data_IF_161243912616
#
_entry.id   IF_161243912616
#
_cell.length_a   1.000
_cell.length_b   1.000
_cell.length_c   1.000
_cell.angle_alpha   90.00
_cell.angle_beta   90.00
_cell.angle_gamma   90.00
#
_symmetry.space_group_name_H-M   'P 1'
#
loop_
_entity.id
_entity.type
_entity.pdbx_description
1 polymer ?
#
# COMPACT_ATOMS: atom_id res chain seq x y z
N UNK A 1 -6.67 8.95 -5.42
CA UNK A 1 -6.98 8.03 -4.15
C UNK A 1 -6.39 9.46 -2.93
N UNK A 2 -7.14 9.38 -2.12
CA UNK A 2 -6.96 10.48 -1.22
C UNK A 2 -6.83 10.09 0.50
N UNK A 3 -7.22 8.86 0.61
CA UNK A 3 -7.27 8.01 1.91
C UNK A 3 -7.00 6.06 1.82
N UNK A 4 -6.55 6.14 2.10
CA UNK A 4 -5.84 4.17 2.50
C UNK A 4 -5.78 3.86 3.71
N UNK A 5 -6.62 2.92 4.10
CA UNK A 5 -7.16 2.32 5.17
C UNK A 5 -7.65 1.19 5.50
N UNK A 6 -7.63 0.44 6.77
CA UNK A 6 -8.06 -1.05 7.12
C UNK A 6 -7.97 -1.21 8.61
N UNK A 7 -9.43 -2.27 8.70
CA UNK A 7 -9.67 -2.42 10.03
C UNK A 7 -9.06 -3.69 10.42
N UNK A 8 -8.71 -4.53 9.80
CA UNK A 8 -7.99 -5.82 9.97
C UNK A 8 -9.52 -6.85 9.55
N UNK A 9 -10.64 -6.33 9.15
CA UNK A 9 -11.46 -6.91 8.44
C UNK A 9 -11.99 -6.58 6.71
N UNK A 10 -11.46 -5.33 6.79
CA UNK A 10 -11.78 -4.67 5.19
C UNK A 10 -10.79 -3.49 5.01
N UNK A 11 -10.49 -3.48 3.90
CA UNK A 11 -9.75 -2.47 2.98
C UNK A 11 -10.44 -1.41 2.20
N UNK A 12 -10.30 -0.06 2.60
CA UNK A 12 -10.81 0.69 2.50
C UNK A 12 -10.39 2.16 1.34
N UNK A 13 -10.82 2.50 0.65
CA UNK A 13 -10.50 3.85 -0.20
C UNK A 13 -11.28 4.86 -0.49
N UNK A 14 -10.63 6.00 -0.11
CA UNK A 14 -10.94 7.34 -0.67
C UNK A 14 -10.65 8.06 -1.88
N UNK A 15 -11.44 8.93 -2.73
CA UNK A 15 -10.88 9.06 -3.79
C UNK A 15 -11.34 11.20 -3.78
N UNK A 16 -10.89 11.90 -4.20
CA UNK A 16 -10.85 13.05 -4.45
C UNK A 16 -12.24 13.75 -5.08
N UNK A 17 -12.58 12.93 -6.24
CA UNK A 17 -14.23 12.93 -7.13
C UNK A 17 -15.53 12.78 -6.56
N UNK A 18 -14.93 11.83 -5.20
CA UNK A 18 -15.73 11.06 -4.45
C UNK A 18 -15.51 11.21 -3.03
N UNK A 19 -15.82 12.70 -2.65
CA UNK A 19 -15.56 12.88 -1.10
C UNK A 19 -16.51 12.53 0.09
N UNK A 20 -16.01 11.42 1.16
CA UNK A 20 -17.23 11.07 1.66
C UNK A 20 -17.22 9.51 1.36
N UNK A 21 -17.19 8.86 0.41
CA UNK A 21 -17.58 7.40 -0.04
C UNK A 21 -16.27 6.99 -0.04
N UNK A 22 -16.10 5.55 0.66
CA UNK A 22 -15.51 4.70 0.88
C UNK A 22 -16.04 3.26 0.00
N UNK A 23 -14.86 3.18 -0.77
CA UNK A 23 -14.46 1.95 -1.36
C UNK A 23 -14.39 0.47 -0.75
N UNK A 24 -14.78 -0.35 -0.39
CA UNK A 24 -14.18 -1.28 0.76
C UNK A 24 -14.56 -2.47 -0.08
N UNK A 25 -13.06 -3.64 0.27
CA UNK A 25 -12.94 -4.95 0.19
C UNK A 25 -12.71 -5.86 1.17
N UNK A 26 -12.48 -6.91 1.27
CA UNK A 26 -11.83 -8.03 2.41
C UNK A 26 -10.42 -7.59 2.99
N UNK A 27 -9.93 -7.52 4.35
CA UNK A 27 -8.31 -6.95 4.22
C UNK A 27 -7.15 -8.15 3.68
N UNK A 28 -6.78 -8.06 2.99
CA UNK A 28 -5.48 -8.99 2.63
C UNK A 28 -5.10 -9.54 3.99
N UNK A 29 -4.37 -10.95 4.00
CA UNK A 29 -3.13 -11.32 4.85
C UNK A 29 -1.70 -10.55 4.38
N UNK A 30 -1.49 -9.95 5.27
CA UNK A 30 0.23 -9.36 4.71
C UNK A 30 0.91 -10.50 4.78
N UNK A 31 2.01 -10.26 3.08
CA UNK A 31 3.11 -11.39 3.20
C UNK A 31 4.48 -11.07 3.76
N UNK A 32 5.34 -11.63 4.41
CA UNK A 32 6.24 -11.42 4.69
C UNK A 32 7.04 -12.32 5.97
N UNK A 33 7.88 -11.71 6.98
CA UNK A 33 8.93 -12.41 7.88
C UNK A 33 8.19 -12.25 9.38
N UNK A 34 8.08 -13.44 10.09
CA UNK A 34 7.10 -13.62 11.61
C UNK A 34 8.34 -13.62 12.58
N UNK A 35 7.98 -13.08 13.77
CA UNK A 35 9.51 -12.89 14.60
C UNK A 35 8.87 -14.20 15.29
N UNK A 36 10.33 -15.04 15.86
CA UNK A 36 10.72 -15.57 16.40
C UNK A 36 9.65 -16.30 17.87
N UNK A 37 8.90 -17.73 17.19
CA UNK A 37 7.66 -18.19 18.48
C UNK A 37 6.20 -17.59 17.66
N UNK A 38 6.41 -16.91 16.26
CA UNK A 38 4.64 -16.72 15.54
C UNK A 38 4.87 -17.38 14.52
N UNK A 39 3.68 -17.27 13.71
CA UNK A 39 3.53 -17.92 12.43
C UNK A 39 2.08 -17.27 12.01
N UNK A 40 2.13 -17.89 10.50
CA UNK A 40 0.65 -17.77 9.43
C UNK A 40 -0.47 -17.62 10.41
N UNK A 41 -0.66 -18.63 11.19
CA UNK A 41 -1.82 -18.70 11.99
C UNK A 41 -2.44 -17.88 12.95
N UNK A 42 -1.41 -16.77 13.88
CA UNK A 42 -1.52 -16.11 14.66
C UNK A 42 -1.36 -14.98 14.11
N UNK A 43 -1.21 -14.96 12.97
CA UNK A 43 -1.77 -12.97 12.46
C UNK A 43 -3.41 -13.12 12.24
N UNK A 44 -3.47 -11.43 12.22
CA UNK A 44 -4.76 -11.08 11.67
C UNK A 44 -4.16 -10.40 10.31
N UNK A 45 -5.48 -10.16 9.53
CA UNK A 45 -5.60 -9.54 8.44
C UNK A 45 -5.28 -7.62 8.45
N UNK A 46 -4.78 -7.41 7.47
CA UNK A 46 -4.23 -5.71 7.54
C UNK A 46 -4.77 -4.71 7.99
N UNK A 47 -4.43 -4.02 8.79
CA UNK A 47 -4.59 -3.05 9.85
C UNK A 47 -4.54 -1.72 10.22
N UNK A 48 -5.08 -0.90 10.52
CA UNK A 48 -5.16 0.74 10.77
C UNK A 48 -4.81 1.56 9.80
N UNK A 49 -4.60 2.59 9.84
CA UNK A 49 -4.47 4.04 8.65
C UNK A 49 -3.10 4.34 8.39
N UNK A 50 -2.02 3.77 9.01
CA UNK A 50 -0.57 3.87 8.42
C UNK A 50 -0.07 4.15 6.87
N UNK A 51 -1.61 3.08 6.40
CA UNK A 51 -1.39 2.83 4.67
C UNK A 51 -1.66 4.57 4.37
N UNK A 52 -1.78 5.52 5.15
CA UNK A 52 -1.87 6.97 4.39
C UNK A 52 -0.27 7.50 4.07
N UNK A 53 -0.07 6.94 4.76
CA UNK A 53 1.91 7.16 4.22
C UNK A 53 2.52 6.79 2.53
N UNK A 54 1.83 5.79 2.22
CA UNK A 54 1.88 5.27 0.67
C UNK A 54 1.07 6.00 0.36
N UNK A 55 -0.21 6.84 0.65
CA UNK A 55 -1.19 7.38 -0.28
C UNK A 55 -0.99 9.03 -0.47
N UNK A 56 0.52 9.34 -0.06
CA UNK A 56 1.35 10.43 0.16
C UNK A 56 2.12 10.30 -0.49
N UNK A 57 2.39 8.90 -1.21
CA UNK A 57 4.14 8.32 -1.54
C UNK A 57 5.22 8.36 -1.12
N UNK A 58 4.97 7.82 0.12
CA UNK A 58 6.14 7.33 1.34
C UNK A 58 5.91 5.77 1.59
N UNK A 59 6.50 5.10 2.23
CA UNK A 59 6.61 3.99 2.64
C UNK A 59 6.85 2.75 1.57
N UNK A 60 5.95 2.32 1.30
CA UNK A 60 6.18 1.09 0.33
C UNK A 60 7.06 1.64 -0.99
N UNK A 61 6.36 2.89 -1.22
CA UNK A 61 6.57 3.61 -2.58
C UNK A 61 7.86 4.55 -2.70
N UNK A 62 8.67 3.79 -1.14
CA UNK A 62 10.02 4.57 -1.75
C UNK A 62 11.07 3.27 -0.83
N UNK A 63 10.47 1.96 -0.93
CA UNK A 63 11.32 0.70 -0.43
C UNK A 63 12.79 1.45 -0.97
N UNK A 64 13.01 1.47 -2.41
CA UNK A 64 14.19 1.53 -2.87
C UNK A 64 15.68 2.45 -2.33
N UNK A 65 14.77 3.31 -1.44
CA UNK A 65 15.55 4.31 -0.60
C UNK A 65 15.88 3.91 1.06
N UNK A 66 15.01 2.99 1.18
CA UNK A 66 14.92 2.23 2.62
C UNK A 66 15.74 0.81 2.43
N UNK A 67 16.76 0.12 1.34
CA UNK A 67 16.87 -1.73 1.32
C UNK A 67 17.15 -2.15 2.86
N UNK A 68 17.50 -1.83 4.19
CA UNK A 68 17.47 -2.01 5.02
C UNK A 68 16.28 -2.85 5.96
N UNK A 69 15.23 -2.14 5.53
CA UNK A 69 14.06 -2.77 5.96
C UNK A 69 13.62 -3.51 5.30
N UNK A 70 14.50 -4.46 4.17
CA UNK A 70 13.95 -5.68 4.09
C UNK A 70 14.18 -6.56 4.67
N UNK A 71 14.86 -6.81 5.44
CA UNK A 71 15.45 -7.79 6.35
C UNK A 71 14.60 -7.96 7.00
N UNK A 72 13.30 -6.76 7.34
CA UNK A 72 12.12 -7.20 8.76
C UNK A 72 11.05 -6.99 7.75
N UNK A 73 10.83 -6.78 6.18
CA UNK A 73 9.89 -6.77 5.86
C UNK A 73 10.00 -7.89 4.89
N UNK A 74 10.70 -8.41 4.17
CA UNK A 74 11.46 -9.14 3.27
C UNK A 74 10.98 -8.76 2.07
N UNK A 75 12.00 -9.39 0.85
CA UNK A 75 12.50 -9.05 -0.38
C UNK A 75 13.33 -8.94 -0.94
N UNK A 76 13.95 -8.38 -1.85
CA UNK A 76 15.42 -8.11 -2.43
C UNK A 76 15.64 -6.70 -2.76
N UNK A 77 16.68 -6.47 -2.36
CA UNK A 77 17.23 -4.51 -3.46
C UNK A 77 16.20 -4.60 -4.43
N UNK A 78 16.72 -5.71 -5.16
CA UNK A 78 16.25 -5.27 -6.56
C UNK A 78 14.86 -5.28 -7.03
N UNK A 79 13.79 -6.05 -6.32
CA UNK A 79 12.33 -5.90 -5.73
C UNK A 79 12.04 -4.99 -5.25
N UNK A 80 12.94 -4.22 -4.22
CA UNK A 80 12.37 -2.40 -4.03
C UNK A 80 12.72 -1.59 -4.62
N UNK A 81 13.41 -1.17 -5.71
CA UNK A 81 13.88 -0.99 -6.53
C UNK A 81 12.78 -0.96 -7.83
N UNK A 82 12.07 -2.16 -7.66
CA UNK A 82 11.09 -2.29 -8.62
C UNK A 82 9.77 -1.90 -8.42
N UNK A 83 9.34 -2.38 -7.10
CA UNK A 83 8.26 -1.78 -5.98
C UNK A 83 8.37 0.27 -6.84
N UNK A 84 9.71 0.95 -6.05
CA UNK A 84 9.17 1.95 -6.36
C UNK A 84 9.02 2.40 -7.87
N UNK A 85 9.67 2.08 -8.76
CA UNK A 85 9.75 2.39 -10.03
C UNK A 85 8.08 2.18 -10.55
N UNK A 86 7.44 0.78 -10.13
CA UNK A 86 6.15 0.59 -10.49
C UNK A 86 4.87 1.16 -10.34
N UNK A 87 5.20 1.84 -9.02
CA UNK A 87 4.34 2.89 -8.37
C UNK A 87 4.33 4.65 -9.63
N UNK A 88 5.18 4.37 -10.36
CA UNK A 88 5.24 5.11 -11.17
C UNK A 88 4.04 5.01 -12.11
N UNK A 89 3.52 3.93 -12.82
CA UNK A 89 2.64 3.70 -13.60
C UNK A 89 1.40 3.79 -12.84
N UNK A 90 1.21 3.73 -11.84
CA UNK A 90 0.12 4.11 -11.06
C UNK A 90 -0.51 5.24 -10.65
N UNK A 91 0.80 6.12 -10.83
CA UNK A 91 0.15 7.67 -9.80
C UNK A 91 0.60 8.72 -10.96
N UNK A 92 0.28 9.98 -10.49
CA UNK A 92 -0.01 11.05 -11.78
C UNK A 92 1.16 11.83 -11.86
N UNK A 93 2.22 11.63 -10.92
CA UNK A 93 3.73 12.35 -10.76
C UNK A 93 4.35 12.00 -9.92
N UNK A 94 5.67 12.52 -9.89
CA UNK A 94 6.64 12.47 -9.26
C UNK A 94 6.80 13.79 -7.97
N UNK A 95 7.12 13.40 -7.04
CA UNK A 95 7.58 14.87 -5.77
C UNK A 95 8.56 15.53 -6.88
N UNK A 96 8.89 16.63 -6.03
CA UNK A 96 10.14 17.45 -6.55
C UNK A 96 10.95 17.65 -5.40
N UNK A 97 10.21 17.35 -4.22
CA UNK A 97 10.67 17.24 -2.55
C UNK A 97 11.33 16.21 -2.10
N UNK A 98 10.86 15.56 -1.90
CA UNK A 98 10.84 13.96 -1.75
C UNK A 98 11.93 13.14 -3.06
N UNK A 99 12.75 12.74 -2.63
CA UNK A 99 13.80 12.08 -3.64
C UNK A 99 14.15 11.22 -2.92
N UNK A 100 14.81 10.06 -4.15
CA UNK A 100 15.07 8.69 -3.93
C UNK A 100 16.73 8.23 -4.44
N UNK A 101 17.70 9.06 -3.93
CA UNK A 101 19.12 8.88 -3.83
C UNK A 101 19.62 7.61 -4.83
N UNK A 102 18.86 6.24 -4.50
CA UNK A 102 19.29 4.85 -5.22
C UNK A 102 18.70 4.90 -6.63
N UNK A 103 17.85 6.00 -6.80
CA UNK A 103 16.77 5.80 -8.09
C UNK A 103 17.53 7.45 -8.89
N UNK A 104 19.05 7.90 -8.79
CA UNK A 104 19.23 9.03 -8.79
C UNK A 104 18.98 10.27 -8.97
N UNK A 105 18.19 10.28 -7.40
CA UNK A 105 17.48 11.70 -6.99
C UNK A 105 15.94 11.77 -7.79
N UNK A 106 15.34 10.43 -8.73
CA UNK A 106 14.22 11.29 -9.20
C UNK A 106 13.35 10.68 -7.69
N UNK A 107 11.88 11.54 -7.48
CA UNK A 107 11.38 12.22 -7.09
C UNK A 107 10.21 10.91 -6.48
N UNK A 108 9.88 10.62 -5.49
CA UNK A 108 8.65 9.51 -5.09
C UNK A 108 7.22 9.80 -5.93
N UNK A 109 7.08 8.48 -6.30
CA UNK A 109 5.66 8.49 -6.90
C UNK A 109 4.39 8.92 -6.01
N UNK A 110 3.51 10.05 -6.49
CA UNK A 110 2.43 10.76 -5.44
C UNK A 110 1.20 10.75 -6.58
N UNK A 111 0.05 11.01 -6.01
CA UNK A 111 -0.86 10.82 -6.33
C UNK A 111 -1.94 9.88 -6.91
N UNK A 112 -2.14 8.47 -6.45
CA UNK A 112 -2.66 7.56 -7.04
C UNK A 112 -3.87 7.79 -7.70
N UNK A 113 -3.34 6.60 -9.04
CA UNK A 113 -5.13 7.41 -10.08
C UNK A 113 -5.95 6.15 -10.18
N UNK A 114 -6.97 5.97 -9.93
CA UNK A 114 -7.87 4.57 -9.78
C UNK A 114 -8.01 4.12 -11.09
N UNK A 115 -7.68 4.95 -12.29
CA UNK A 115 -7.88 4.22 -13.41
C UNK A 115 -6.87 4.24 -14.28
N UNK A 116 -5.75 4.46 -13.97
CA UNK A 116 -4.08 3.80 -14.23
C UNK A 116 -3.96 2.36 -13.01
N UNK A 117 -4.56 2.41 -12.14
CA UNK A 117 -4.60 0.87 -11.09
C UNK A 117 -5.48 -0.10 -12.02
N UNK A 118 -6.75 0.53 -12.21
CA UNK A 118 -7.40 -0.78 -12.76
C UNK A 118 -6.46 -0.96 -14.09
N UNK A 119 -6.56 -0.24 -15.18
CA UNK A 119 -5.84 -0.32 -16.38
C UNK A 119 -4.48 -0.82 -16.49
N UNK A 120 -3.50 -1.08 -15.70
CA UNK A 120 -2.28 -1.81 -15.39
C UNK A 120 -2.47 -2.84 -14.61
N UNK A 121 -3.32 -3.36 -14.15
CA UNK A 121 -3.43 -4.23 -13.07
C UNK A 121 -2.63 -4.47 -12.00
N UNK A 122 -2.14 -3.32 -11.36
CA UNK A 122 -0.94 -2.78 -10.52
C UNK A 122 -1.57 -2.30 -9.52
N UNK A 123 -1.40 -2.80 -8.08
CA UNK A 123 -2.34 -2.28 -7.02
C UNK A 123 -1.13 -1.51 -6.10
N UNK A 124 -1.48 -0.23 -5.02
CA UNK A 124 0.22 0.29 -4.40
C UNK A 124 0.50 -0.95 -3.76
N UNK A 125 1.67 -0.79 -3.69
CA UNK A 125 2.91 -1.34 -2.67
C UNK A 125 2.66 -0.76 -1.12
N UNK A 126 2.13 -1.37 -0.12
CA UNK A 126 2.29 -0.94 1.17
C UNK A 126 3.55 -2.09 1.95
N UNK A 127 4.25 -1.50 2.87
CA UNK A 127 5.23 -2.22 4.18
C UNK A 127 3.97 -1.89 5.35
N UNK A 128 4.21 -3.08 6.03
CA UNK A 128 3.60 -2.78 7.55
C UNK A 128 3.75 -3.86 8.27
N UNK A 129 3.28 -3.66 9.68
CA UNK A 129 3.45 -4.14 10.63
C UNK A 129 2.44 -5.67 10.85
N UNK A 130 2.95 -6.77 10.99
CA UNK A 130 1.88 -7.71 11.51
C UNK A 130 1.17 -7.76 12.54
N UNK A 131 -0.09 -7.63 12.89
CA UNK A 131 -0.37 -7.70 14.37
C UNK A 131 -1.34 -9.33 14.69
N UNK A 132 -0.95 -9.62 16.04
CA UNK A 132 -2.00 -10.78 15.88
C UNK A 132 -3.11 -10.85 16.13
N UNK A 133 -4.17 -11.80 15.85
CA UNK A 133 -5.28 -11.61 15.93
C UNK A 133 -6.08 -12.00 16.79
N UNK A 134 -5.39 -12.00 17.87
CA UNK A 134 -5.91 -12.20 19.28
C UNK A 134 -5.45 -10.97 20.05
N UNK A 135 -6.18 -10.11 20.86
CA UNK A 135 -5.73 -8.87 21.46
C UNK A 135 -4.83 -8.65 22.39
N UNK A 136 -3.90 -8.08 22.90
CA UNK A 136 -2.87 -7.94 24.26
C UNK A 136 -1.20 -8.37 23.42
N UNK A 137 -1.26 -8.89 22.60
CA UNK A 137 0.09 -9.08 22.00
C UNK A 137 1.02 -8.26 21.44
N UNK A 138 2.61 -8.40 21.08
CA UNK A 138 2.80 -7.20 20.66
C UNK A 138 2.98 -7.34 18.98
N UNK A 139 3.50 -6.21 18.11
CA UNK A 139 3.69 -7.17 16.51
C UNK A 139 4.60 -8.17 16.33
N UNK A 140 4.07 -8.43 15.59
CA UNK A 140 4.63 -10.45 15.70
C UNK A 140 5.42 -10.93 13.93
N UNK A 141 5.28 -9.63 13.41
CA UNK A 141 5.83 -9.75 12.03
C UNK A 141 6.03 -8.83 11.47
N UNK A 142 6.00 -8.19 9.84
CA UNK A 142 6.16 -6.84 8.97
C UNK A 142 6.17 -7.79 7.43
N UNK A 143 6.03 -6.98 7.01
CA UNK A 143 5.70 -7.91 5.67
C UNK A 143 5.31 -6.66 4.15
N UNK A 144 4.94 -7.23 3.24
CA UNK A 144 4.49 -6.22 2.23
C UNK A 144 2.66 -6.87 2.07
N UNK A 145 1.82 -5.62 1.47
CA UNK A 145 0.43 -6.28 0.98
C UNK A 145 0.39 -5.22 -0.19
N UNK A 146 -0.51 -5.99 -0.39
CA UNK A 146 -1.40 -4.88 -2.15
C UNK A 146 -2.82 -4.92 -1.28
N UNK A 147 -3.29 -3.74 -2.01
CA UNK A 147 -4.59 -3.55 -1.68
C UNK A 147 -5.40 -4.21 -2.13
N UNK A 148 -6.73 -4.64 -1.91
CA UNK A 148 -7.47 -5.61 -2.93
C UNK A 148 -7.82 -4.57 -4.08
N UNK A 149 -7.78 -5.18 -5.67
CA UNK A 149 -8.30 -4.62 -6.57
C UNK A 149 -9.57 -3.95 -6.78
N UNK A 150 -10.75 -4.75 -5.97
CA UNK A 150 -11.85 -4.56 -5.76
C UNK A 150 -12.15 -3.20 -5.65
N UNK A 151 -11.46 -2.74 -4.59
CA UNK A 151 -11.30 -0.92 -3.98
C UNK A 151 -11.56 0.19 -5.08
N UNK A 152 -10.56 -0.41 -6.00
CA UNK A 152 -10.18 1.13 -6.97
C UNK A 152 -11.48 0.46 -8.23
N UNK A 153 -12.05 -0.82 -8.59
CA UNK A 153 -12.93 -0.94 -9.35
C UNK A 153 -14.06 -0.57 -9.22
N UNK A 154 -14.40 -0.39 -8.19
CA UNK A 154 -15.61 0.29 -7.22
C UNK A 154 -15.84 1.37 -7.34
N UNK A 155 -14.34 2.43 -6.68
CA UNK A 155 -14.38 3.89 -7.50
C UNK A 155 -13.91 3.91 -8.64
N UNK A 156 -14.02 3.38 -9.82
CA UNK A 156 -13.34 3.94 -10.90
C UNK A 156 -15.15 3.87 -11.15
N UNK A 157 -15.99 2.98 -11.32
CA UNK A 157 -17.51 2.49 -11.66
C UNK A 157 -18.00 3.44 -11.14
N UNK A 158 -18.14 4.27 -9.96
CA UNK A 158 -18.98 5.31 -9.19
C UNK A 158 -18.23 6.27 -9.79
N UNK A 159 -16.92 6.58 -10.03
CA UNK A 159 -16.45 7.80 -10.41
C UNK A 159 -16.92 8.39 -12.30
N UNK A 160 -17.43 7.10 -12.33
CA UNK A 160 -17.60 7.40 -14.13
C UNK A 160 -19.29 7.70 -14.26
N UNK A 161 -19.68 6.95 -13.30
CA UNK A 161 -21.80 7.38 -13.25
C UNK A 161 -21.39 8.61 -12.75
N UNK A 162 -20.85 9.44 -12.12
CA UNK A 162 -20.84 10.71 -11.36
C UNK A 162 -20.28 11.74 -12.51
N UNK A 163 -19.53 10.86 -13.27
CA UNK A 163 -19.03 12.06 -14.54
C UNK A 163 -19.06 11.91 -15.59
N UNK A 164 -19.51 11.07 -16.19
CA UNK A 164 -20.15 10.47 -17.63
C UNK A 164 -21.35 10.98 -18.06
#
# INVERSE_FOLDING_TARGET
>A
VTAMARNGTEFGIQVSGLEGEWFTAPAPPVDGLYLPGFGEKDAGFDTGDSAITETVGWGGFVLAGAPAILSFVGGTPEEAIEYSRSMRKITVKTSPDYLIPALGFEGTAVGIDIRKVVKTNITPIIDTAMIHKKPGYPIIGAGLVHPPIECFILALKRFAEKYS
#
